data_IF_376379637668
#
_entry.id   IF_376379637668
#
_cell.length_a   1.000
_cell.length_b   1.000
_cell.length_c   1.000
_cell.angle_alpha   90.00
_cell.angle_beta   90.00
_cell.angle_gamma   90.00
#
_symmetry.space_group_name_H-M   'P 1'
#
loop_
_entity.id
_entity.type
_entity.pdbx_description
1 polymer ?
#
# COMPACT_ATOMS: atom_id res chain seq x y z
N UNK A 1 -18.65 42.76 -22.79
CA UNK A 1 -17.16 42.68 -22.67
C UNK A 1 -17.23 41.01 -22.31
N UNK A 2 -17.06 39.95 -23.01
CA UNK A 2 -16.79 38.61 -22.36
C UNK A 2 -15.67 38.35 -22.26
N UNK A 3 -15.43 38.38 -21.01
CA UNK A 3 -13.91 38.02 -20.45
C UNK A 3 -13.85 36.33 -21.08
N UNK A 4 -13.11 36.96 -21.98
CA UNK A 4 -12.11 35.81 -22.96
C UNK A 4 -12.27 34.09 -22.07
N UNK A 5 -12.51 33.56 -22.67
CA UNK A 5 -12.34 31.79 -22.45
C UNK A 5 -11.13 31.70 -21.88
N UNK A 6 -10.87 31.43 -20.73
CA UNK A 6 -9.80 31.54 -20.10
C UNK A 6 -9.53 29.87 -20.68
N UNK A 7 -8.79 29.22 -21.56
CA UNK A 7 -8.36 28.03 -21.72
C UNK A 7 -8.57 27.16 -20.34
N UNK A 8 -8.82 26.39 -19.69
CA UNK A 8 -8.48 25.45 -18.68
C UNK A 8 -7.76 24.58 -19.06
N UNK A 9 -6.93 24.39 -17.76
CA UNK A 9 -5.88 23.26 -17.67
C UNK A 9 -5.70 22.22 -18.56
N UNK A 10 -5.88 21.40 -19.01
CA UNK A 10 -5.61 19.93 -19.53
C UNK A 10 -4.56 18.81 -19.59
N UNK A 11 -4.29 18.47 -18.80
CA UNK A 11 -3.28 16.93 -18.67
C UNK A 11 -3.64 16.15 -19.88
N UNK A 12 -2.89 16.21 -20.90
CA UNK A 12 -3.32 14.79 -21.95
C UNK A 12 -3.15 13.52 -21.38
N UNK A 13 -2.52 13.40 -20.26
CA UNK A 13 -1.87 12.29 -19.75
C UNK A 13 -2.57 12.05 -18.62
N UNK A 14 -3.56 12.28 -18.22
CA UNK A 14 -4.44 13.05 -17.53
C UNK A 14 -5.29 10.93 -16.95
N UNK A 15 -5.89 10.33 -17.63
CA UNK A 15 -6.28 8.92 -17.82
C UNK A 15 -4.55 8.06 -17.21
N UNK A 16 -3.67 8.01 -17.47
CA UNK A 16 -2.58 7.39 -17.28
C UNK A 16 -2.09 7.71 -15.93
N UNK A 17 -2.48 8.92 -15.39
CA UNK A 17 -2.10 9.45 -14.16
C UNK A 17 -3.22 8.45 -13.11
N UNK A 18 -4.25 8.62 -13.90
CA UNK A 18 -5.43 7.70 -13.36
C UNK A 18 -5.02 6.36 -12.72
N UNK A 19 -4.81 5.92 -13.72
CA UNK A 19 -4.71 4.43 -13.79
C UNK A 19 -3.32 4.04 -13.11
N UNK A 20 -2.87 4.76 -12.83
CA UNK A 20 -1.58 4.76 -12.19
C UNK A 20 -1.53 4.49 -10.56
N UNK A 21 -2.44 5.61 -9.99
CA UNK A 21 -3.04 5.70 -8.92
C UNK A 21 -3.88 4.45 -8.47
N UNK A 22 -5.11 4.29 -9.31
CA UNK A 22 -5.21 2.96 -8.97
C UNK A 22 -4.80 1.62 -9.06
N UNK A 23 -3.22 1.68 -9.40
CA UNK A 23 -2.77 0.52 -9.23
C UNK A 23 -1.45 0.60 -7.95
N UNK A 24 -1.49 1.61 -8.29
CA UNK A 24 -0.53 2.29 -6.74
C UNK A 24 -1.90 1.61 -5.36
N UNK A 25 -2.95 1.64 -5.36
CA UNK A 25 -4.42 1.33 -4.69
C UNK A 25 -4.43 0.03 -4.37
N UNK A 26 -4.02 -0.59 -5.24
CA UNK A 26 -4.43 -2.30 -5.49
C UNK A 26 -3.40 -2.79 -4.88
N UNK A 27 -2.19 -2.30 -5.12
CA UNK A 27 -0.50 -2.80 -4.26
C UNK A 27 -0.62 -2.59 -3.32
N UNK A 28 -1.15 -1.40 -2.26
CA UNK A 28 -1.41 -1.20 -1.23
C UNK A 28 -2.28 -2.25 -0.45
N UNK A 29 -3.53 -2.11 -1.07
CA UNK A 29 -4.42 -3.13 -0.84
C UNK A 29 -4.14 -4.73 -0.69
N UNK A 30 -2.94 -5.14 -1.64
CA UNK A 30 -2.66 -6.24 -1.81
C UNK A 30 -1.35 -6.94 -0.07
N UNK A 31 -1.20 -5.69 -0.15
CA UNK A 31 0.07 -5.79 0.80
C UNK A 31 -1.06 -6.16 2.34
N UNK A 32 -2.03 -5.09 2.68
CA UNK A 32 -2.97 -5.12 3.95
C UNK A 32 -2.92 -6.33 3.35
N UNK A 33 -3.69 -7.06 2.84
CA UNK A 33 -3.91 -8.48 3.04
C UNK A 33 -2.99 -9.64 3.33
N UNK A 34 -2.16 -9.28 2.63
CA UNK A 34 -1.36 -10.31 3.30
C UNK A 34 -0.55 -10.06 4.26
N UNK A 35 -0.13 -8.74 4.48
CA UNK A 35 0.21 -8.61 6.12
C UNK A 35 -1.13 -9.53 7.01
N UNK A 36 -2.30 -8.90 6.57
CA UNK A 36 -3.51 -9.34 8.16
C UNK A 36 -3.37 -10.93 7.70
N UNK A 37 -2.80 -11.69 6.66
CA UNK A 37 -2.44 -13.28 6.43
C UNK A 37 -1.67 -13.70 7.33
N UNK A 38 -0.29 -13.09 7.51
CA UNK A 38 0.84 -13.21 8.12
C UNK A 38 0.39 -13.06 9.83
N UNK A 39 -0.23 -12.06 9.90
CA UNK A 39 -0.50 -12.02 11.35
C UNK A 39 -1.38 -13.25 11.93
N UNK A 40 -2.88 -13.66 10.93
CA UNK A 40 -3.61 -14.60 11.25
C UNK A 40 -2.66 -15.71 11.18
N UNK A 41 -1.51 -16.23 11.05
CA UNK A 41 -0.62 -17.53 10.87
C UNK A 41 0.02 -17.49 12.10
N UNK A 42 0.92 -16.30 12.89
CA UNK A 42 1.56 -16.25 14.03
C UNK A 42 0.91 -16.00 15.04
N UNK A 43 -0.72 -15.58 15.06
CA UNK A 43 -1.55 -16.14 16.22
C UNK A 43 -2.21 -16.96 16.26
N UNK A 44 -2.31 -18.08 15.35
CA UNK A 44 -2.54 -19.43 14.93
C UNK A 44 -1.30 -20.28 15.77
N UNK A 45 -0.35 -20.31 14.57
CA UNK A 45 1.06 -20.81 15.69
C UNK A 45 1.36 -20.54 17.15
N UNK A 46 0.76 -19.10 17.45
CA UNK A 46 0.78 -19.05 19.40
C UNK A 46 0.46 -19.36 19.91
N UNK A 47 -1.06 -19.92 19.42
CA UNK A 47 -1.84 -20.59 19.91
C UNK A 47 -2.05 -22.12 20.18
N UNK A 48 -1.28 -22.58 19.10
CA UNK A 48 -0.89 -24.17 19.16
C UNK A 48 0.09 -24.49 20.13
N UNK A 49 1.00 -23.30 20.26
CA UNK A 49 2.38 -23.35 20.93
C UNK A 49 2.26 -23.48 22.59
N UNK A 50 0.59 -22.76 22.69
CA UNK A 50 0.05 -22.57 23.91
C UNK A 50 -0.50 -24.38 24.78
N UNK A 51 -1.55 -24.21 23.76
CA UNK A 51 -2.12 -25.75 23.62
C UNK A 51 -1.19 -26.70 23.91
N UNK A 52 0.30 -27.23 22.58
CA UNK A 52 1.20 -28.12 23.23
C UNK A 52 1.97 -27.63 24.59
N UNK A 53 2.23 -27.17 25.06
CA UNK A 53 2.68 -26.64 26.36
C UNK A 53 1.43 -27.17 28.00
N UNK A 54 0.19 -26.82 27.36
CA UNK A 54 -0.73 -27.00 28.43
C UNK A 54 -0.65 -29.11 28.62
N UNK A 55 -0.19 -29.15 27.33
CA UNK A 55 -0.06 -31.24 27.00
C UNK A 55 0.86 -31.39 28.08
N UNK A 56 2.29 -30.48 27.83
CA UNK A 56 3.37 -30.81 28.53
C UNK A 56 3.09 -30.97 29.82
N UNK A 57 2.26 -29.69 30.39
CA UNK A 57 2.05 -29.27 31.92
C UNK A 57 1.35 -30.78 32.76
N UNK A 58 -0.05 -31.02 31.78
CA UNK A 58 -0.56 -31.62 32.12
C UNK A 58 -0.15 -33.43 32.40
N UNK A 59 0.92 -33.56 31.16
CA UNK A 59 1.36 -34.98 31.38
C UNK A 59 2.47 -34.90 32.70
N UNK A 60 3.54 -33.92 33.12
CA UNK A 60 4.06 -33.56 34.69
C UNK A 60 3.08 -33.97 35.67
N UNK A 61 1.79 -33.13 35.37
CA UNK A 61 0.87 -33.08 36.68
C UNK A 61 0.57 -34.40 36.91
N UNK A 62 0.23 -35.55 35.71
CA UNK A 62 0.09 -37.10 35.92
C UNK A 62 1.11 -37.84 36.87
N UNK A 63 2.32 -37.81 36.25
CA UNK A 63 3.38 -38.31 36.73
C UNK A 63 3.68 -37.83 38.17
N UNK A 64 3.69 -36.60 38.33
CA UNK A 64 4.03 -36.22 39.87
C UNK A 64 2.96 -36.79 41.00
N UNK A 65 2.07 -37.57 40.25
CA UNK A 65 1.03 -37.77 41.72
C UNK A 65 1.25 -39.21 41.92
N UNK A 66 2.40 -40.14 41.31
CA UNK A 66 2.70 -41.62 41.62
C UNK A 66 1.87 -42.53 41.25
N UNK A 67 0.88 -42.31 40.25
CA UNK A 67 0.51 -43.37 39.79
C UNK A 67 0.52 -42.92 37.96
N UNK A 68 1.40 -44.21 37.71
CA UNK A 68 1.64 -44.42 36.51
C UNK A 68 0.72 -44.83 35.68
N UNK A 69 -0.30 -43.83 34.91
CA UNK A 69 -1.09 -43.68 33.54
C UNK A 69 -0.33 -43.90 32.49
N UNK A 70 0.20 -44.54 31.44
CA UNK A 70 1.04 -45.36 30.97
C UNK A 70 -0.01 -44.51 29.25
N UNK A 71 -1.14 -45.31 29.20
CA UNK A 71 -2.34 -44.99 28.18
C UNK A 71 -2.36 -43.69 27.66
N UNK A 72 -2.85 -42.36 29.25
CA UNK A 72 -3.37 -41.22 29.26
C UNK A 72 -1.72 -40.58 28.87
N UNK A 73 -0.98 -40.85 29.22
CA UNK A 73 0.38 -39.87 29.14
C UNK A 73 0.84 -40.57 27.56
N UNK A 74 1.09 -41.43 26.98
CA UNK A 74 0.93 -42.00 25.57
C UNK A 74 0.45 -41.04 24.52
N UNK A 75 -1.10 -40.72 24.83
CA UNK A 75 -2.05 -39.91 24.15
C UNK A 75 -1.89 -38.36 24.16
N UNK A 76 -1.59 -38.13 25.25
CA UNK A 76 -1.29 -36.64 25.35
C UNK A 76 0.39 -36.27 24.71
N UNK A 77 1.46 -37.46 24.70
CA UNK A 77 2.89 -37.30 23.89
C UNK A 77 2.35 -37.19 22.48
N UNK A 78 1.66 -37.76 22.05
CA UNK A 78 1.00 -38.37 20.76
C UNK A 78 0.41 -36.73 20.46
N UNK A 79 -0.10 -36.55 20.57
CA UNK A 79 -1.52 -35.33 20.09
C UNK A 79 -0.57 -34.02 20.51
N UNK A 80 0.92 -33.61 21.30
CA UNK A 80 1.68 -33.15 21.29
C UNK A 80 2.72 -33.02 20.46
N UNK A 81 2.99 -34.26 19.64
CA UNK A 81 3.69 -34.35 18.57
C UNK A 81 2.64 -33.89 17.19
N UNK A 82 1.69 -33.89 17.44
CA UNK A 82 0.86 -33.64 16.02
C UNK A 82 0.93 -32.05 15.93
N UNK A 83 0.72 -31.44 17.42
CA UNK A 83 0.35 -30.17 17.20
C UNK A 83 1.89 -29.41 16.97
N UNK A 84 2.98 -30.18 17.01
CA UNK A 84 4.26 -29.62 16.66
C UNK A 84 4.61 -29.88 15.32
N UNK A 85 3.99 -30.48 14.75
CA UNK A 85 4.00 -30.77 13.11
C UNK A 85 3.07 -29.62 12.45
N UNK A 86 1.78 -29.58 13.09
CA UNK A 86 0.96 -28.44 12.44
C UNK A 86 1.91 -26.24 12.73
N UNK A 87 2.15 -26.66 13.82
CA UNK A 87 2.97 -25.89 14.33
C UNK A 87 3.86 -25.58 12.83
N UNK A 88 5.07 -26.40 12.78
CA UNK A 88 6.09 -26.63 11.73
C UNK A 88 5.29 -26.43 10.13
N UNK A 89 4.21 -27.27 9.68
CA UNK A 89 3.84 -26.47 8.91
C UNK A 89 2.87 -24.91 8.53
N UNK A 90 2.62 -24.30 9.46
CA UNK A 90 2.57 -22.71 9.95
C UNK A 90 3.37 -22.16 9.42
N UNK A 91 4.82 -22.66 10.06
CA UNK A 91 6.39 -21.80 10.76
C UNK A 91 6.59 -21.68 8.61
N UNK A 92 6.66 -22.89 7.60
CA UNK A 92 7.00 -23.29 6.20
C UNK A 92 6.08 -22.20 5.86
N UNK A 93 4.56 -21.97 5.81
CA UNK A 93 3.77 -21.04 5.31
C UNK A 93 4.35 -20.41 5.20
N UNK A 94 4.82 -19.51 6.41
CA UNK A 94 4.60 -18.35 7.14
C UNK A 94 5.93 -17.77 6.02
N UNK A 95 7.30 -18.62 5.63
CA UNK A 95 8.33 -18.51 4.83
C UNK A 95 7.74 -18.34 3.77
N UNK A 96 6.83 -18.71 3.27
CA UNK A 96 6.18 -18.23 1.48
C UNK A 96 5.58 -16.76 1.70
N UNK A 97 4.61 -16.75 2.65
CA UNK A 97 4.23 -15.68 2.98
C UNK A 97 5.18 -14.39 3.15
N UNK A 98 6.13 -14.64 3.71
CA UNK A 98 7.39 -13.86 3.41
C UNK A 98 7.54 -13.40 2.33
N UNK A 99 7.63 -14.13 1.30
CA UNK A 99 8.70 -14.08 0.02
C UNK A 99 7.11 -13.40 -0.76
N UNK A 100 5.99 -13.49 0.03
CA UNK A 100 5.07 -12.54 -0.98
C UNK A 100 4.59 -11.12 -0.66
N UNK A 101 4.90 -11.21 0.65
CA UNK A 101 5.63 -9.31 1.22
C UNK A 101 6.41 -9.09 0.68
N UNK A 102 7.42 -9.36 0.93
CA UNK A 102 8.83 -8.81 -0.35
C UNK A 102 8.22 -8.16 -1.49
N UNK A 103 7.93 -9.36 -2.49
CA UNK A 103 7.54 -9.01 -4.22
C UNK A 103 6.51 -8.01 -3.91
N UNK A 104 5.21 -7.93 -2.79
CA UNK A 104 4.17 -6.92 -2.91
C UNK A 104 5.05 -5.46 -2.56
N UNK A 105 5.52 -5.25 -1.30
CA UNK A 105 6.61 -4.60 -1.13
C UNK A 105 7.41 -3.66 -2.45
N UNK A 106 8.40 -4.55 -3.35
CA UNK A 106 8.84 -3.93 -4.66
C UNK A 106 8.07 -3.35 -5.39
N UNK A 107 6.30 -3.90 -6.01
CA UNK A 107 5.62 -3.63 -6.54
C UNK A 107 4.71 -2.68 -6.30
N UNK A 108 4.77 -2.19 -4.90
CA UNK A 108 4.43 -0.85 -4.38
C UNK A 108 4.98 0.10 -4.48
N UNK A 109 6.39 -0.28 -4.14
CA UNK A 109 7.38 0.99 -4.23
C UNK A 109 7.82 0.81 -6.01
N UNK A 110 7.57 0.34 -6.70
CA UNK A 110 7.46 0.91 -8.60
C UNK A 110 6.15 1.71 -8.74
N UNK A 111 4.93 1.26 -8.22
CA UNK A 111 4.01 1.95 -8.40
C UNK A 111 3.81 3.31 -8.11
N UNK A 112 4.54 3.74 -6.38
CA UNK A 112 4.58 4.64 -6.29
C UNK A 112 5.74 5.56 -7.18
N UNK A 113 6.78 5.23 -7.46
CA UNK A 113 7.58 5.99 -8.43
C UNK A 113 6.91 6.02 -9.50
N UNK A 114 6.54 5.39 -10.42
CA UNK A 114 5.60 5.83 -11.71
C UNK A 114 4.39 6.58 -11.23
N UNK A 115 3.70 6.83 -10.19
CA UNK A 115 3.08 7.98 -9.90
C UNK A 115 3.60 9.35 -9.84
N UNK A 116 4.81 9.22 -8.70
CA UNK A 116 5.65 10.39 -8.70
C UNK A 116 6.13 11.30 -9.77
N UNK A 117 6.34 10.25 -10.69
CA UNK A 117 7.16 10.51 -12.11
C UNK A 117 5.71 11.30 -12.61
N UNK A 118 4.68 11.00 -12.85
CA UNK A 118 3.51 11.34 -13.50
C UNK A 118 3.35 12.47 -13.23
N UNK A 119 3.08 12.87 -11.44
CA UNK A 119 2.55 13.76 -11.08
C UNK A 119 3.82 15.05 -11.19
N UNK A 120 4.29 14.61 -10.97
CA UNK A 120 5.80 15.61 -11.67
C UNK A 120 5.51 16.54 -13.25
N UNK A 121 5.63 15.02 -14.02
CA UNK A 121 5.10 15.43 -15.43
C UNK A 121 3.89 16.73 -15.67
N UNK A 122 2.71 16.14 -14.59
CA UNK A 122 1.48 16.99 -14.68
C UNK A 122 2.26 18.79 -13.73
N UNK A 123 2.69 18.44 -13.04
CA UNK A 123 3.26 19.80 -12.69
C UNK A 123 3.73 20.77 -13.49
N UNK A 124 5.12 19.77 -14.57
CA UNK A 124 5.75 20.96 -15.83
C UNK A 124 4.72 21.31 -16.16
N UNK A 125 3.53 20.84 -16.97
CA UNK A 125 2.95 20.96 -18.19
C UNK A 125 2.20 21.99 -17.48
N UNK A 126 1.99 22.44 -16.04
CA UNK A 126 0.61 22.96 -15.72
C UNK A 126 1.38 24.54 -15.55
N UNK A 127 2.86 24.39 -15.36
CA UNK A 127 3.76 25.34 -15.10
C UNK A 127 4.26 26.36 -16.15
N UNK A 128 4.17 25.21 -17.44
CA UNK A 128 4.48 25.88 -18.46
C UNK A 128 2.85 26.39 -19.64
N UNK A 129 1.50 25.52 -18.91
CA UNK A 129 0.55 26.18 -18.71
C UNK A 129 0.18 27.82 -18.66
N UNK A 130 0.86 27.83 -17.08
CA UNK A 130 0.69 29.11 -16.11
C UNK A 130 1.81 30.18 -17.34
N UNK A 131 2.68 29.72 -17.68
CA UNK A 131 3.62 30.51 -18.02
C UNK A 131 3.29 31.36 -19.27
N UNK A 132 2.68 30.41 -20.19
CA UNK A 132 1.56 30.64 -21.49
C UNK A 132 0.79 31.50 -21.55
N UNK A 133 -0.03 31.31 -20.34
CA UNK A 133 -1.05 32.52 -20.54
C UNK A 133 -0.76 33.47 -19.36
N UNK A 134 -0.04 33.57 -18.50
CA UNK A 134 0.65 35.14 -17.93
C UNK A 134 1.36 35.46 -19.06
N UNK A 135 2.16 35.48 -20.35
CA UNK A 135 2.59 35.77 -20.98
C UNK A 135 1.78 36.20 -21.85
N UNK A 136 0.54 35.98 -22.49
CA UNK A 136 -0.73 36.17 -23.40
C UNK A 136 -1.46 37.44 -22.76
N UNK A 137 -1.63 37.35 -21.46
CA UNK A 137 -2.15 38.21 -20.38
C UNK A 137 -1.44 39.09 -20.44
N UNK A 138 0.08 39.56 -20.61
CA UNK A 138 0.41 41.27 -20.41
C UNK A 138 0.90 41.37 -21.97
N UNK A 139 0.55 40.39 -22.64
CA UNK A 139 0.30 41.42 -24.04
C UNK A 139 -0.67 41.82 -24.74
N UNK A 140 -1.76 41.32 -23.89
CA UNK A 140 -3.17 41.86 -23.99
C UNK A 140 -3.33 43.39 -23.08
N UNK A 141 -2.71 43.12 -21.97
CA UNK A 141 -2.52 44.21 -21.03
C UNK A 141 -1.65 45.53 -21.96
N UNK A 142 -0.39 45.14 -22.61
CA UNK A 142 0.37 46.42 -23.25
C UNK A 142 -0.06 46.68 -24.43
N UNK A 143 -1.24 45.79 -25.27
CA UNK A 143 -2.23 46.07 -26.06
C UNK A 143 -3.41 47.11 -25.68
N UNK A 144 -4.11 46.86 -24.70
CA UNK A 144 -4.74 47.89 -24.28
C UNK A 144 -4.50 49.06 -23.89
N UNK A 145 -3.41 49.17 -23.17
CA UNK A 145 -2.67 50.23 -22.81
C UNK A 145 -2.59 51.59 -23.75
N UNK A 146 -1.79 50.55 -24.76
CA UNK A 146 -1.51 51.38 -26.04
C UNK A 146 -2.49 51.88 -26.94
N UNK A 147 -3.72 51.26 -26.98
CA UNK A 147 -4.92 51.15 -27.89
C UNK A 147 -5.47 52.88 -26.98
N UNK A 148 -5.61 52.53 -25.65
CA UNK A 148 -6.09 53.66 -24.69
C UNK A 148 -5.35 55.26 -24.96
N UNK A 149 -4.07 55.08 -24.96
CA UNK A 149 -2.81 56.23 -25.37
C UNK A 149 -3.01 57.24 -26.53
N UNK A 150 -3.37 56.11 -27.84
CA UNK A 150 -3.81 56.64 -29.04
C UNK A 150 -5.04 57.52 -29.03
N UNK A 151 -6.08 56.80 -28.53
CA UNK A 151 -7.15 57.46 -28.38
C UNK A 151 -7.31 58.66 -27.90
N UNK A 152 -6.41 59.18 -26.53
CA UNK A 152 -5.91 60.28 -25.54
C UNK A 152 -5.93 61.45 -26.85
N UNK A 153 -4.60 61.27 -27.34
CA UNK A 153 -4.07 61.94 -28.23
C UNK A 153 -4.46 62.42 -29.44
N UNK A 154 -5.40 62.44 -29.15
CA UNK A 154 -6.76 63.50 -30.57
C UNK A 154 -7.17 65.05 -29.78
N UNK A 155 -6.86 65.32 -28.98
CA UNK A 155 -7.48 66.55 -28.42
C UNK A 155 -6.56 67.82 -29.03
#
# INVERSE_FOLDING_TARGET
MNLSEMKKFHFQFESVLKMRRHKRSMCHQLLGEILQADQRLIDQAEQLKLHRTEQFQEIRARQSEGRVDIDGTTSLRYYAGQLQTQIQSIIANRELVAKQIALCRQALAKAEQEVKAMEKLSDKYRDEFLYVQNQKEMVELEETWSATQQTGGNQ
#
